data_IF_478531760702
#
_entry.id   IF_478531760702
#
_cell.length_a   1.000
_cell.length_b   1.000
_cell.length_c   1.000
_cell.angle_alpha   90.00
_cell.angle_beta   90.00
_cell.angle_gamma   90.00
#
_symmetry.space_group_name_H-M   'P 1'
#
loop_
_entity.id
_entity.type
_entity.pdbx_description
1 polymer ?
#
# COMPACT_ATOMS: atom_id res chain seq x y z
N UNK A 1 -26.96 75.22 27.24
CA UNK A 1 -27.10 73.94 27.46
C UNK A 1 -28.27 72.36 27.11
N UNK A 2 -29.46 73.45 26.86
CA UNK A 2 -30.41 71.79 26.48
C UNK A 2 -30.38 71.71 25.08
N UNK A 3 -30.19 72.44 24.14
CA UNK A 3 -29.67 71.90 22.53
C UNK A 3 -28.56 71.22 22.38
N UNK A 4 -27.66 71.05 23.17
CA UNK A 4 -26.31 70.35 22.98
C UNK A 4 -26.45 68.76 23.06
N UNK A 5 -27.06 68.65 24.53
CA UNK A 5 -27.10 67.61 25.17
C UNK A 5 -28.65 66.74 24.34
N UNK A 6 -29.27 67.29 23.78
CA UNK A 6 -30.30 66.85 22.93
C UNK A 6 -29.94 66.01 21.36
N UNK A 7 -29.12 66.75 21.13
CA UNK A 7 -28.18 66.58 19.71
C UNK A 7 -27.20 65.11 19.66
N UNK A 8 -26.17 64.91 20.99
CA UNK A 8 -25.68 64.20 21.57
C UNK A 8 -26.13 62.68 21.73
N UNK A 9 -27.44 62.81 22.41
CA UNK A 9 -28.75 61.49 22.52
C UNK A 9 -29.24 61.30 21.25
N UNK A 10 -29.20 62.07 20.28
CA UNK A 10 -29.98 61.38 19.01
C UNK A 10 -28.95 60.86 18.24
N UNK A 11 -28.39 61.55 17.91
CA UNK A 11 -26.65 60.78 17.73
C UNK A 11 -26.26 59.35 18.47
N UNK A 12 -26.39 58.95 19.80
CA UNK A 12 -26.37 57.96 20.45
C UNK A 12 -27.48 56.63 20.09
N UNK A 13 -28.73 57.18 20.06
CA UNK A 13 -29.58 56.90 19.74
C UNK A 13 -29.64 56.29 18.54
N UNK A 14 -28.75 56.94 17.15
CA UNK A 14 -28.93 56.54 16.00
C UNK A 14 -27.57 55.28 16.27
N UNK A 15 -26.71 55.29 16.76
CA UNK A 15 -25.64 54.37 16.54
C UNK A 15 -26.19 53.37 17.28
N UNK A 16 -26.97 53.02 18.07
CA UNK A 16 -27.37 51.89 19.18
C UNK A 16 -28.79 51.48 17.57
N UNK A 17 -29.55 51.93 16.89
CA UNK A 17 -30.61 51.65 16.17
C UNK A 17 -29.17 51.06 14.50
N UNK A 18 -28.56 51.68 14.27
CA UNK A 18 -26.96 50.87 13.28
C UNK A 18 -26.91 49.87 13.67
N UNK A 19 -26.47 49.79 15.16
CA UNK A 19 -25.71 48.06 16.00
C UNK A 19 -26.48 47.15 15.87
N UNK A 20 -27.70 47.67 16.76
CA UNK A 20 -28.97 46.49 16.35
C UNK A 20 -29.59 46.31 15.04
N UNK A 21 -29.63 46.98 13.70
CA UNK A 21 -29.57 46.75 12.58
C UNK A 21 -28.22 45.18 12.12
N UNK A 22 -27.79 45.73 12.24
CA UNK A 22 -25.89 45.35 11.69
C UNK A 22 -26.41 43.88 12.53
N UNK A 23 -26.14 43.53 13.57
CA UNK A 23 -26.75 42.57 14.66
C UNK A 23 -27.73 41.72 13.62
N UNK A 24 -29.19 42.67 13.84
CA UNK A 24 -30.33 41.62 13.06
C UNK A 24 -29.75 41.22 11.69
N UNK A 25 -29.62 41.80 10.67
CA UNK A 25 -28.96 41.78 9.72
C UNK A 25 -27.95 40.33 9.69
N UNK A 26 -26.67 40.13 10.20
CA UNK A 26 -25.97 39.16 10.53
C UNK A 26 -26.81 37.82 11.13
N UNK A 27 -27.75 38.29 12.14
CA UNK A 27 -28.46 36.95 12.65
C UNK A 27 -29.79 36.40 11.64
N UNK A 28 -30.52 37.19 10.56
CA UNK A 28 -30.60 36.45 9.48
C UNK A 28 -29.87 35.71 8.46
N UNK A 29 -28.41 36.45 8.18
CA UNK A 29 -27.42 36.02 7.31
C UNK A 29 -27.08 34.35 7.87
N UNK A 30 -26.79 34.22 9.67
CA UNK A 30 -26.70 33.22 9.99
C UNK A 30 -27.44 32.21 9.85
N UNK A 31 -29.05 32.54 10.22
CA UNK A 31 -29.85 31.81 10.13
C UNK A 31 -30.11 30.83 8.35
N UNK A 32 -29.80 31.82 7.54
CA UNK A 32 -29.51 31.52 6.02
C UNK A 32 -28.84 30.97 5.67
N UNK A 33 -27.52 30.75 5.99
CA UNK A 33 -26.57 30.38 6.18
C UNK A 33 -26.45 28.58 7.24
N UNK A 34 -27.19 28.50 8.10
CA UNK A 34 -27.55 27.26 9.14
C UNK A 34 -28.13 26.27 7.85
N UNK A 35 -29.13 26.87 7.69
CA UNK A 35 -30.31 26.32 6.59
C UNK A 35 -30.01 25.93 5.65
N UNK A 36 -28.56 26.48 5.36
CA UNK A 36 -28.24 26.15 3.42
C UNK A 36 -28.88 26.94 2.24
N UNK A 37 -29.79 28.05 2.96
CA UNK A 37 -30.62 28.48 2.27
C UNK A 37 -29.70 29.72 0.92
N UNK A 38 -28.49 29.95 1.73
CA UNK A 38 -27.98 30.39 1.12
C UNK A 38 -25.79 29.73 0.96
N UNK A 39 -25.40 29.81 -0.33
CA UNK A 39 -24.55 28.91 -0.55
C UNK A 39 -23.11 30.16 -0.20
N UNK A 40 -22.77 30.44 1.35
CA UNK A 40 -21.64 30.93 1.01
C UNK A 40 -20.30 29.99 1.48
N UNK A 41 -19.22 30.58 0.85
CA UNK A 41 -18.26 29.91 0.75
C UNK A 41 -17.07 29.42 2.46
N UNK A 42 -17.05 28.28 2.85
CA UNK A 42 -16.89 28.21 3.23
C UNK A 42 -15.81 28.99 4.45
N UNK A 43 -15.05 29.97 4.18
CA UNK A 43 -14.38 30.47 5.09
C UNK A 43 -14.89 31.70 5.35
N UNK A 44 -16.61 32.01 4.62
CA UNK A 44 -16.84 33.12 5.38
C UNK A 44 -18.03 32.43 5.90
N UNK A 45 -18.64 31.47 6.33
CA UNK A 45 -19.64 30.58 7.09
C UNK A 45 -19.48 30.68 8.35
N UNK A 46 -20.48 31.28 9.01
CA UNK A 46 -20.86 30.85 10.16
C UNK A 46 -21.02 29.69 11.02
N UNK A 47 -21.79 29.25 10.04
CA UNK A 47 -22.51 27.98 10.10
C UNK A 47 -20.97 27.17 10.05
N UNK A 48 -19.82 27.18 9.24
CA UNK A 48 -19.51 26.20 9.43
C UNK A 48 -18.57 26.19 11.37
N UNK A 49 -18.30 27.13 11.66
CA UNK A 49 -17.66 26.95 13.15
C UNK A 49 -18.71 26.50 13.81
N UNK A 50 -19.92 25.65 13.49
CA UNK A 50 -20.84 24.54 14.29
C UNK A 50 -21.20 23.28 13.48
N UNK A 51 -20.47 22.99 12.62
CA UNK A 51 -20.90 21.66 11.89
C UNK A 51 -19.87 20.71 12.02
N UNK A 52 -19.65 19.93 11.78
CA UNK A 52 -18.92 18.75 12.06
C UNK A 52 -18.84 18.42 10.39
N UNK A 53 -17.62 18.45 9.77
CA UNK A 53 -17.32 17.96 8.22
C UNK A 53 -16.65 16.65 8.24
N UNK A 54 -16.92 16.27 7.21
CA UNK A 54 -16.18 14.75 6.99
C UNK A 54 -15.28 14.78 5.47
N UNK A 55 -14.01 14.45 5.62
CA UNK A 55 -12.79 14.45 4.67
C UNK A 55 -12.36 13.14 4.64
N UNK A 56 -12.01 12.93 3.25
CA UNK A 56 -11.96 11.26 2.93
C UNK A 56 -11.24 11.25 1.69
N UNK A 57 -9.76 10.74 2.15
CA UNK A 57 -8.80 10.78 1.44
C UNK A 57 -8.31 8.70 0.97
N UNK A 58 -9.05 8.34 -0.33
CA UNK A 58 -8.25 7.25 -0.95
C UNK A 58 -7.63 6.63 -0.65
N UNK A 59 -7.07 5.17 -0.46
CA UNK A 59 -5.80 4.30 -0.56
C UNK A 59 -5.76 4.59 -2.06
N UNK A 60 -4.64 5.22 -2.08
CA UNK A 60 -4.24 4.59 -3.40
C UNK A 60 -3.60 3.17 -3.42
N UNK A 61 -4.71 2.23 -4.06
CA UNK A 61 -3.80 1.52 -4.09
C UNK A 61 -2.79 1.22 -5.40
N UNK A 62 -1.92 0.73 -5.20
CA UNK A 62 -0.87 0.55 -5.44
C UNK A 62 -1.20 -0.64 -7.39
N UNK A 63 -2.46 -1.08 -7.14
CA UNK A 63 -2.64 -1.58 -8.49
C UNK A 63 -2.53 -0.72 -9.72
N UNK A 64 -0.75 -1.46 -9.97
CA UNK A 64 -0.41 -0.77 -10.98
C UNK A 64 -1.21 -0.99 -12.51
N UNK A 65 -1.75 -0.43 -13.33
CA UNK A 65 -2.63 -0.48 -14.20
C UNK A 65 -1.70 -1.39 -15.18
N UNK A 66 -1.70 -2.87 -15.09
CA UNK A 66 -0.99 -3.27 -16.50
C UNK A 66 -1.29 -2.81 -17.74
N UNK A 67 -0.15 -3.29 -18.33
CA UNK A 67 0.20 -2.98 -19.41
C UNK A 67 -0.43 -1.86 -20.89
N UNK A 68 0.03 -0.48 -19.60
CA UNK A 68 0.87 0.29 -20.12
C UNK A 68 2.43 0.64 -20.26
N UNK A 69 2.80 0.73 -21.63
CA UNK A 69 3.98 1.19 -22.21
C UNK A 69 4.34 2.12 -21.47
N UNK A 70 6.29 1.63 -20.80
CA UNK A 70 6.48 2.56 -19.84
C UNK A 70 6.86 3.93 -20.80
N UNK A 71 6.71 5.06 -20.35
CA UNK A 71 7.27 6.21 -21.57
C UNK A 71 8.48 6.72 -21.36
N UNK A 72 9.11 6.94 -22.95
CA UNK A 72 10.36 7.35 -22.77
C UNK A 72 11.48 7.94 -21.85
N UNK A 73 10.68 8.46 -21.17
CA UNK A 73 10.90 9.30 -19.85
C UNK A 73 11.01 8.46 -18.83
N UNK A 74 10.42 7.05 -18.37
CA UNK A 74 10.78 6.37 -17.54
C UNK A 74 11.80 5.32 -17.70
N UNK A 75 11.95 5.14 -19.04
CA UNK A 75 12.95 4.32 -20.03
C UNK A 75 14.29 5.08 -19.55
N UNK A 76 14.15 6.53 -19.54
CA UNK A 76 15.56 7.26 -19.45
C UNK A 76 16.16 7.27 -18.11
N UNK A 77 15.20 7.45 -17.13
CA UNK A 77 15.31 7.31 -15.80
C UNK A 77 15.78 5.72 -15.59
N UNK A 78 15.33 4.84 -16.06
CA UNK A 78 16.00 3.20 -15.73
C UNK A 78 17.52 3.09 -16.48
N UNK A 79 17.40 3.78 -17.34
CA UNK A 79 19.17 3.76 -17.90
C UNK A 79 20.04 4.85 -17.33
N UNK A 80 19.61 5.92 -16.76
CA UNK A 80 20.39 6.70 -16.15
C UNK A 80 21.17 6.02 -14.88
N UNK A 81 19.94 5.36 -14.07
CA UNK A 81 20.54 4.39 -12.93
C UNK A 81 21.76 3.37 -13.26
N UNK A 82 21.26 2.76 -14.14
CA UNK A 82 22.28 1.83 -14.97
C UNK A 82 23.45 2.44 -15.45
N UNK A 83 24.00 3.66 -16.04
CA UNK A 83 25.20 4.19 -15.97
C UNK A 83 25.57 4.92 -15.46
N UNK A 84 25.20 5.20 -13.76
CA UNK A 84 25.66 5.67 -11.96
C UNK A 84 26.39 4.62 -11.85
N UNK A 85 26.12 3.37 -12.07
CA UNK A 85 26.47 2.44 -11.42
C UNK A 85 27.68 1.29 -12.07
N UNK A 86 27.76 2.19 -12.96
CA UNK A 86 28.76 1.35 -13.90
C UNK A 86 30.24 2.55 -14.03
N UNK A 87 30.24 3.58 -13.23
CA UNK A 87 31.22 4.75 -13.41
C UNK A 87 32.04 4.99 -12.22
N UNK A 88 33.29 4.36 -11.87
CA UNK A 88 34.43 4.55 -10.88
C UNK A 88 34.46 6.25 -10.61
N UNK A 89 33.48 7.05 -9.57
CA UNK A 89 34.46 8.21 -9.16
C UNK A 89 33.63 8.47 -8.01
N UNK A 90 35.05 8.32 -7.15
CA UNK A 90 34.86 8.39 -5.34
C UNK A 90 34.56 10.43 -5.81
N UNK A 91 33.58 10.80 -5.52
CA UNK A 91 33.08 11.65 -4.31
C UNK A 91 31.88 12.17 -3.83
N UNK A 92 32.22 12.44 -2.74
CA UNK A 92 31.34 12.21 -1.53
C UNK A 92 30.09 12.73 -1.51
N UNK A 93 28.88 11.65 -2.21
CA UNK A 93 27.71 11.36 -2.09
C UNK A 93 27.33 10.47 -0.89
N UNK A 94 27.05 11.66 0.34
CA UNK A 94 26.25 10.68 1.15
C UNK A 94 24.92 9.22 0.75
N UNK A 95 25.83 8.58 1.23
CA UNK A 95 25.25 7.58 0.75
C UNK A 95 24.02 7.34 1.70
N UNK A 96 22.73 7.25 1.12
CA UNK A 96 21.24 7.22 1.76
C UNK A 96 21.75 5.69 3.09
N UNK A 97 21.97 4.87 2.47
CA UNK A 97 22.46 3.42 3.24
C UNK A 97 23.07 3.37 4.39
N UNK A 98 23.83 4.94 4.63
CA UNK A 98 24.31 5.25 6.01
C UNK A 98 24.33 5.87 6.62
N UNK A 99 23.17 6.27 6.32
CA UNK A 99 22.05 7.35 6.77
C UNK A 99 21.04 6.10 7.32
N UNK A 100 20.43 5.32 7.19
CA UNK A 100 19.82 4.25 7.40
C UNK A 100 20.11 3.15 8.26
N UNK A 101 21.59 2.90 7.81
CA UNK A 101 22.78 2.16 9.53
C UNK A 101 22.65 3.24 10.45
N UNK A 102 22.70 4.55 10.42
CA UNK A 102 22.62 5.50 11.62
C UNK A 102 21.01 5.53 12.17
N UNK A 103 20.31 5.47 11.14
CA UNK A 103 18.93 4.82 11.80
C UNK A 103 18.72 4.12 12.63
N UNK A 104 18.78 3.12 11.93
CA UNK A 104 19.31 1.55 12.80
C UNK A 104 19.90 1.32 14.21
N UNK A 105 21.47 2.28 14.20
CA UNK A 105 22.14 2.28 14.96
C UNK A 105 21.60 2.78 16.20
N UNK A 106 20.82 4.06 16.02
CA UNK A 106 19.95 4.72 16.83
C UNK A 106 18.88 4.33 17.69
N UNK A 107 18.08 3.33 16.94
CA UNK A 107 17.02 2.67 17.67
C UNK A 107 17.52 1.30 17.73
N UNK A 108 18.20 1.53 18.81
CA UNK A 108 18.78 -0.15 19.75
C UNK A 108 17.13 -1.21 20.16
N UNK A 109 16.47 -1.32 19.15
CA UNK A 109 16.01 -2.59 19.40
C UNK A 109 16.17 -3.54 18.09
N UNK A 110 17.56 -4.58 18.25
CA UNK A 110 17.82 -5.58 17.51
C UNK A 110 16.52 -6.30 17.11
N UNK A 111 15.91 -5.01 15.78
CA UNK A 111 15.29 -6.28 14.88
C UNK A 111 16.32 -7.36 14.16
N UNK A 112 16.69 -8.25 14.89
CA UNK A 112 17.02 -9.14 14.78
C UNK A 112 16.67 -9.76 12.94
N UNK A 113 17.12 -10.48 11.92
CA UNK A 113 16.42 -10.89 10.89
C UNK A 113 16.18 -12.20 11.29
N UNK A 114 16.12 -12.90 12.02
CA UNK A 114 15.34 -14.14 12.89
C UNK A 114 13.48 -13.69 13.08
N UNK A 115 13.29 -12.62 12.86
CA UNK A 115 12.14 -11.60 12.99
C UNK A 115 11.32 -11.14 12.05
N UNK A 116 12.02 -11.32 10.67
CA UNK A 116 11.22 -11.08 9.05
C UNK A 116 10.03 -12.12 9.46
N UNK A 117 10.05 -13.01 9.52
CA UNK A 117 8.65 -13.65 9.18
C UNK A 117 7.35 -14.01 10.77
N UNK A 118 7.53 -12.58 11.14
CA UNK A 118 6.68 -12.80 12.33
C UNK A 118 6.20 -11.49 12.39
N UNK A 119 6.66 -10.46 11.84
CA UNK A 119 6.27 -9.30 12.18
C UNK A 119 5.70 -8.47 10.63
N UNK A 120 6.25 -9.37 9.34
CA UNK A 120 6.17 -8.64 7.79
C UNK A 120 7.08 -7.34 7.65
N UNK A 121 7.30 -7.91 6.35
CA UNK A 121 8.93 -6.92 6.01
C UNK A 121 8.19 -5.50 5.96
N UNK A 122 7.43 -5.29 4.89
CA UNK A 122 6.64 -3.94 5.08
C UNK A 122 6.32 -3.22 6.06
N UNK A 123 5.74 -4.02 7.08
CA UNK A 123 5.54 -3.62 8.13
C UNK A 123 6.42 -3.26 8.90
N UNK A 124 7.40 -3.56 8.86
CA UNK A 124 8.51 -3.23 10.13
C UNK A 124 9.39 -1.81 9.21
N UNK A 125 9.06 -1.21 7.99
CA UNK A 125 9.27 0.11 7.45
C UNK A 125 8.63 0.96 7.68
N UNK A 126 7.26 0.72 8.34
CA UNK A 126 6.39 1.73 8.63
C UNK A 126 6.51 3.03 9.56
N UNK A 127 6.11 4.35 10.05
CA UNK A 127 6.58 4.93 10.95
C UNK A 127 5.31 4.89 11.82
N UNK A 128 5.20 5.21 13.18
CA UNK A 128 4.71 4.96 14.00
C UNK A 128 3.24 5.51 13.99
N UNK A 129 2.23 5.99 13.12
CA UNK A 129 1.19 6.44 12.48
C UNK A 129 0.80 4.94 11.71
N UNK A 130 1.63 4.72 10.61
CA UNK A 130 1.53 3.44 9.69
C UNK A 130 1.34 2.70 10.39
N UNK A 131 2.07 2.16 11.53
CA UNK A 131 2.17 1.00 12.72
C UNK A 131 0.76 1.45 13.17
N UNK A 132 0.63 2.24 13.45
CA UNK A 132 -1.17 2.31 14.50
C UNK A 132 -2.22 2.04 13.22
N UNK A 133 -2.17 2.13 12.35
CA UNK A 133 -2.90 1.75 11.25
C UNK A 133 -3.20 0.39 10.58
N UNK A 134 -1.87 0.29 10.63
CA UNK A 134 -1.91 -1.47 10.06
C UNK A 134 -2.25 -2.32 11.33
N UNK A 135 -1.83 -2.07 12.77
CA UNK A 135 -1.99 -2.90 13.77
C UNK A 135 -3.49 -3.03 13.98
N UNK A 136 -4.21 -2.05 14.12
CA UNK A 136 -5.52 -1.54 14.17
C UNK A 136 -6.48 -2.50 13.36
N UNK A 137 -6.18 -2.22 11.63
CA UNK A 137 -6.57 -2.81 10.80
C UNK A 137 -6.22 -4.76 10.82
N UNK A 138 -5.61 -5.08 10.70
CA UNK A 138 -4.92 -6.20 11.16
C UNK A 138 -5.72 -6.70 12.29
N UNK A 139 -5.28 -6.71 13.51
CA UNK A 139 -5.88 -6.85 14.48
C UNK A 139 -7.51 -7.46 14.21
N UNK A 140 -8.12 -6.46 13.30
CA UNK A 140 -9.56 -7.17 12.71
C UNK A 140 -9.71 -7.60 11.84
N UNK A 141 -8.64 -8.03 10.99
CA UNK A 141 -8.80 -8.87 10.20
C UNK A 141 -10.10 -9.84 9.61
N UNK A 142 -10.99 -10.18 10.90
CA UNK A 142 -11.66 -11.16 10.51
C UNK A 142 -13.48 -10.47 10.65
N UNK A 143 -12.99 -9.35 10.78
CA UNK A 143 -14.35 -8.60 10.69
C UNK A 143 -13.83 -7.54 9.58
N UNK A 144 -13.06 -7.65 8.89
CA UNK A 144 -12.74 -6.63 6.99
C UNK A 144 -13.64 -8.37 6.66
N UNK A 145 -13.73 -9.02 6.84
CA UNK A 145 -14.15 -10.01 5.73
C UNK A 145 -16.20 -9.89 4.99
N UNK A 146 -16.52 -9.09 6.47
CA UNK A 146 -17.54 -8.27 5.94
C UNK A 146 -17.85 -7.36 4.56
N UNK A 147 -16.62 -6.57 4.52
CA UNK A 147 -16.49 -5.71 3.32
C UNK A 147 -16.70 -4.32 4.02
N UNK A 148 -17.51 -3.90 5.01
CA UNK A 148 -17.89 -2.57 5.22
C UNK A 148 -17.51 -1.94 6.80
N UNK A 149 -16.51 -3.09 7.46
CA UNK A 149 -15.81 -2.67 8.58
C UNK A 149 -14.97 -1.93 8.72
N UNK A 150 -15.52 -0.66 9.65
CA UNK A 150 -14.59 0.57 9.83
C UNK A 150 -13.91 0.90 11.03
N UNK A 151 -12.61 1.06 10.91
CA UNK A 151 -11.56 1.04 12.08
C UNK A 151 -11.20 2.29 12.45
N UNK A 152 -12.27 2.65 13.72
CA UNK A 152 -12.17 3.68 14.39
C UNK A 152 -10.93 4.00 15.37
N UNK A 153 -10.40 4.93 14.93
CA UNK A 153 -9.10 5.75 15.73
C UNK A 153 -9.46 6.69 17.17
N UNK A 154 -10.67 7.23 16.53
CA UNK A 154 -11.32 8.36 17.30
C UNK A 154 -10.49 9.52 17.15
N UNK A 155 -9.79 10.35 18.37
CA UNK A 155 -8.80 11.73 18.00
C UNK A 155 -7.45 11.13 18.22
N UNK A 156 -6.99 9.76 17.98
CA UNK A 156 -5.61 9.65 18.32
C UNK A 156 -5.02 10.22 17.72
N UNK A 157 -4.82 10.75 16.49
CA UNK A 157 -4.48 11.80 15.49
C UNK A 157 -4.91 12.97 15.63
N UNK A 158 -5.64 13.55 16.46
CA UNK A 158 -5.78 15.33 16.23
C UNK A 158 -4.56 15.90 16.87
N UNK A 159 -3.90 15.63 17.45
CA UNK A 159 -2.43 16.35 17.38
C UNK A 159 -1.54 16.51 16.50
N UNK A 160 -1.60 15.58 15.17
CA UNK A 160 -0.82 15.62 14.60
C UNK A 160 -1.46 16.83 13.17
N UNK A 161 -2.90 16.37 13.17
CA UNK A 161 -3.55 17.21 11.98
C UNK A 161 -3.87 18.37 12.50
N UNK A 162 -3.21 18.74 14.06
CA UNK A 162 -3.00 20.46 14.16
C UNK A 162 -1.60 20.76 13.26
N UNK A 163 -0.86 20.12 13.44
CA UNK A 163 0.46 20.18 12.45
C UNK A 163 0.28 21.12 11.22
N UNK A 164 1.51 22.01 10.63
CA UNK A 164 1.04 22.96 9.32
C UNK A 164 1.23 21.40 8.14
N UNK A 165 1.68 20.05 8.24
CA UNK A 165 1.71 19.26 7.37
C UNK A 165 1.23 18.00 7.74
N UNK A 166 0.50 18.12 9.23
CA UNK A 166 -0.12 16.96 9.77
C UNK A 166 -0.88 15.80 8.70
N UNK A 167 -2.32 16.89 7.97
CA UNK A 167 -2.64 16.17 6.99
C UNK A 167 -2.04 15.20 5.82
N UNK A 168 -0.78 15.97 5.23
CA UNK A 168 -0.18 14.71 4.66
C UNK A 168 0.57 13.75 4.82
N UNK A 169 0.99 14.33 6.00
CA UNK A 169 1.77 13.19 6.77
C UNK A 169 0.88 11.84 7.47
N UNK A 170 -0.48 12.29 7.68
CA UNK A 170 -0.80 11.33 8.02
C UNK A 170 -1.90 10.41 6.84
N UNK A 171 -2.01 10.88 5.56
CA UNK A 171 -1.91 10.22 4.51
C UNK A 171 -1.25 9.93 3.63
N UNK A 172 0.05 9.97 3.84
CA UNK A 172 1.41 9.18 3.93
C UNK A 172 1.58 7.70 4.60
N UNK A 173 1.33 8.16 5.47
CA UNK A 173 1.59 6.92 6.69
C UNK A 173 0.14 5.74 6.47
N UNK A 174 -1.07 6.27 5.71
CA UNK A 174 -2.22 5.36 5.54
C UNK A 174 -1.65 4.82 4.60
N UNK A 175 -1.25 5.31 3.24
CA UNK A 175 -1.09 4.47 1.79
C UNK A 175 0.06 3.37 2.35
N UNK A 176 1.28 4.14 2.86
CA UNK A 176 1.74 3.07 3.39
C UNK A 176 1.55 1.97 3.79
N UNK A 177 0.41 1.85 4.93
CA UNK A 177 0.35 1.08 6.16
C UNK A 177 -0.43 0.32 5.08
N UNK A 178 -1.66 0.92 4.50
CA UNK A 178 -2.44 -0.35 3.59
C UNK A 178 -1.58 -1.14 2.26
N UNK A 179 -0.65 -0.09 1.67
CA UNK A 179 0.53 -1.20 1.22
C UNK A 179 0.92 -2.27 2.03
N UNK A 180 1.31 -2.30 2.96
CA UNK A 180 2.32 -2.82 3.82
C UNK A 180 1.23 -4.31 3.86
N UNK A 181 0.14 -4.08 4.28
CA UNK A 181 -0.84 -4.92 4.92
C UNK A 181 -0.96 -5.84 4.15
N UNK A 182 -1.38 -5.35 2.70
CA UNK A 182 -1.63 -6.41 1.14
C UNK A 182 -0.75 -6.86 1.15
N UNK A 183 0.73 -6.31 1.47
CA UNK A 183 2.32 -7.30 0.55
C UNK A 183 2.63 -8.37 1.68
N UNK A 184 2.41 -7.64 2.61
CA UNK A 184 2.81 -8.70 3.99
C UNK A 184 2.00 -9.83 4.16
N UNK A 185 0.62 -9.71 4.10
CA UNK A 185 -0.63 -10.73 3.91
C UNK A 185 -1.41 -11.25 2.84
N UNK A 186 -0.70 -11.61 2.18
CA UNK A 186 -1.69 -12.17 0.70
C UNK A 186 -2.79 -12.79 1.36
N UNK A 187 -3.02 -13.38 1.91
CA UNK A 187 -4.24 -13.78 2.80
C UNK A 187 -5.56 -13.11 2.72
N UNK A 188 -4.99 -11.25 2.80
CA UNK A 188 -6.19 -10.41 2.61
C UNK A 188 -6.57 -10.20 1.09
N UNK A 189 -6.77 -11.30 0.11
CA UNK A 189 -7.15 -11.21 -1.17
C UNK A 189 -8.37 -10.36 -1.53
N UNK A 190 -8.99 -10.61 -0.54
CA UNK A 190 -10.61 -10.29 -0.54
C UNK A 190 -10.74 -9.10 -0.08
N UNK A 191 -9.78 -8.05 -0.39
CA UNK A 191 -9.75 -6.66 0.10
C UNK A 191 -9.59 -5.89 -1.09
N UNK A 192 -10.06 -4.83 -1.59
CA UNK A 192 -9.54 -4.07 -2.58
C UNK A 192 -9.44 -2.91 -2.00
N UNK A 193 -8.14 -2.35 -1.63
CA UNK A 193 -7.51 -1.59 -0.46
C UNK A 193 -7.76 0.04 -0.91
N UNK A 194 -8.01 -0.24 -2.98
CA UNK A 194 -8.25 1.17 -3.30
C UNK A 194 -9.64 1.75 -3.35
N UNK A 195 -10.54 0.40 -2.48
CA UNK A 195 -12.31 1.35 -2.37
C UNK A 195 -11.95 1.89 -0.56
N UNK A 196 -10.96 1.51 -0.19
CA UNK A 196 -10.91 1.83 0.97
C UNK A 196 -10.28 3.73 1.57
N UNK A 197 -10.57 4.08 2.23
CA UNK A 197 -10.35 5.33 2.72
C UNK A 197 -10.28 6.08 4.00
N UNK A 198 -9.63 6.80 4.19
CA UNK A 198 -9.09 7.20 5.44
C UNK A 198 -10.27 8.56 5.78
N UNK A 199 -11.22 8.48 6.68
CA UNK A 199 -11.93 9.38 6.61
C UNK A 199 -11.58 9.86 8.53
N UNK A 200 -11.64 11.62 7.95
CA UNK A 200 -11.62 12.47 8.68
C UNK A 200 -12.65 12.78 9.10
N UNK A 201 -13.71 13.33 10.12
CA UNK A 201 -14.37 14.14 10.84
C UNK A 201 -13.95 15.26 11.37
N UNK A 202 -14.15 16.14 10.84
CA UNK A 202 -13.95 17.56 12.16
C UNK A 202 -14.62 18.46 12.20
N UNK A 203 -14.81 18.50 13.45
CA UNK A 203 -15.61 18.97 14.61
C UNK A 203 -15.14 20.58 15.26
N UNK A 204 -15.76 21.74 14.19
CA UNK A 204 -15.09 23.05 14.81
C UNK A 204 -16.26 23.73 16.01
N UNK A 205 -15.54 24.16 17.12
CA UNK A 205 -15.94 24.90 17.98
C UNK A 205 -15.24 26.45 17.98
N UNK A 206 -16.22 27.20 18.65
CA UNK A 206 -15.76 28.54 18.73
C UNK A 206 -14.25 29.25 19.04
N UNK A 207 -13.47 28.47 19.99
CA UNK A 207 -12.35 28.11 20.44
C UNK A 207 -11.41 26.48 20.27
N UNK A 208 -11.38 25.78 19.60
CA UNK A 208 -11.35 24.51 19.45
C UNK A 208 -11.74 23.74 17.87
N UNK A 209 -11.29 22.93 17.29
CA UNK A 209 -11.21 22.14 16.36
C UNK A 209 -10.80 20.73 16.92
N UNK A 210 -11.68 19.97 16.34
CA UNK A 210 -11.01 18.51 17.26
C UNK A 210 -11.26 17.29 15.48
N UNK A 211 -10.28 16.92 15.65
CA UNK A 211 -10.49 16.24 14.66
C UNK A 211 -10.64 14.69 15.10
N UNK A 212 -11.38 13.75 14.10
CA UNK A 212 -11.98 12.12 14.72
C UNK A 212 -11.40 11.29 12.94
N UNK A 213 -10.86 10.41 13.46
CA UNK A 213 -10.08 9.66 12.14
C UNK A 213 -10.39 8.02 11.89
N UNK A 214 -11.20 8.28 11.14
CA UNK A 214 -11.51 6.53 11.07
C UNK A 214 -10.96 5.76 9.52
N UNK A 215 -10.90 4.57 9.45
CA UNK A 215 -10.19 3.44 7.94
C UNK A 215 -11.25 2.81 7.33
N UNK A 216 -11.95 3.17 6.47
CA UNK A 216 -13.00 1.73 6.25
C UNK A 216 -13.50 2.42 4.19
N UNK A 217 -14.68 2.33 4.17
CA UNK A 217 -15.48 2.84 3.25
C UNK A 217 -16.89 3.67 3.75
N UNK A 218 -17.01 4.69 3.04
CA UNK A 218 -18.28 5.64 3.41
C UNK A 218 -19.32 5.04 2.74
N UNK A 219 -19.44 4.64 2.00
CA UNK A 219 -20.01 3.62 1.57
C UNK A 219 -20.36 2.50 0.79
N UNK A 220 -21.16 1.54 0.77
CA UNK A 220 -20.53 0.57 -0.39
C UNK A 220 -20.15 -0.50 0.77
N UNK A 221 -19.34 -1.49 0.11
CA UNK A 221 -18.26 -2.13 0.29
C UNK A 221 -16.84 -2.83 -0.23
N UNK A 222 -15.85 -2.84 0.64
CA UNK A 222 -14.57 -2.85 -0.25
C UNK A 222 -13.82 -4.27 -0.55
N UNK A 223 -15.02 -5.12 -0.61
CA UNK A 223 -14.27 -6.51 -0.89
C UNK A 223 -13.93 -6.49 -2.83
N UNK A 224 -12.93 -7.07 -3.21
CA UNK A 224 -13.00 -6.77 -4.42
C UNK A 224 -13.60 -8.32 -4.96
N UNK A 225 -13.87 -8.18 -6.21
CA UNK A 225 -14.81 -8.48 -7.24
C UNK A 225 -14.74 -9.69 -6.90
N UNK A 226 -16.12 -10.73 -7.00
CA UNK A 226 -15.73 -11.88 -6.45
C UNK A 226 -15.66 -12.61 -5.21
N UNK A 227 -15.99 -11.06 -4.01
CA UNK A 227 -16.14 -11.72 -2.73
C UNK A 227 -16.51 -10.84 -1.80
N UNK A 228 -18.22 -10.51 -2.59
CA UNK A 228 -18.51 -9.53 -2.12
C UNK A 228 -19.61 -9.63 -0.59
N UNK A 229 -19.47 -10.76 -0.36
CA UNK A 229 -19.87 -11.61 1.15
C UNK A 229 -18.98 -12.33 1.59
N UNK A 230 -19.29 -12.25 2.74
CA UNK A 230 -18.67 -13.29 3.92
C UNK A 230 -18.75 -15.05 3.84
N UNK A 231 -19.43 -14.91 3.15
CA UNK A 231 -19.75 -16.50 2.97
C UNK A 231 -19.02 -17.25 1.66
N UNK A 232 -18.61 -15.86 0.51
CA UNK A 232 -17.66 -16.24 -0.78
C UNK A 232 -16.34 -15.98 -0.06
N UNK A 233 -16.15 -14.77 0.84
CA UNK A 233 -14.90 -14.89 0.89
C UNK A 233 -14.35 -15.90 2.22
N UNK A 234 -15.17 -16.95 3.22
CA UNK A 234 -15.04 -17.80 3.64
C UNK A 234 -14.72 -19.16 2.68
N UNK A 235 -15.57 -19.23 1.85
CA UNK A 235 -15.14 -20.86 1.12
C UNK A 235 -14.10 -20.51 0.57
N UNK A 236 -13.65 -19.12 -0.23
CA UNK A 236 -12.20 -19.32 -1.19
C UNK A 236 -11.14 -19.18 -0.07
N UNK A 237 -11.20 -18.72 1.17
CA UNK A 237 -9.96 -19.10 2.35
C UNK A 237 -10.15 -20.31 2.63
N UNK A 238 -10.94 -21.18 2.73
CA UNK A 238 -11.00 -22.68 2.99
C UNK A 238 -10.52 -23.76 1.51
N UNK A 239 -10.74 -22.73 0.53
CA UNK A 239 -10.27 -23.80 -0.84
C UNK A 239 -8.57 -23.29 -0.72
N UNK A 240 -8.23 -22.29 -0.58
CA UNK A 240 -6.59 -21.55 -0.76
C UNK A 240 -5.99 -22.68 0.35
N UNK A 241 -6.59 -22.92 1.68
CA UNK A 241 -5.76 -23.48 2.58
C UNK A 241 -5.64 -25.02 2.20
N UNK A 242 -6.88 -25.48 1.93
CA UNK A 242 -6.96 -26.94 1.30
C UNK A 242 -5.66 -27.07 0.33
N UNK A 243 -5.50 -26.46 -0.62
CA UNK A 243 -4.79 -26.25 -1.62
C UNK A 243 -3.41 -26.28 -1.28
N UNK A 244 -3.14 -25.36 -0.74
CA UNK A 244 -1.40 -24.86 -0.55
C UNK A 244 -1.34 -25.98 0.87
N UNK A 245 -2.09 -26.47 1.65
CA UNK A 245 -1.45 -27.97 2.77
C UNK A 245 -1.28 -28.97 1.63
N UNK A 246 -2.00 -28.96 0.75
CA UNK A 246 -1.87 -29.98 -0.40
C UNK A 246 -0.18 -30.26 -0.99
N UNK A 247 0.14 -28.42 -1.06
CA UNK A 247 1.57 -28.38 -1.74
C UNK A 247 2.31 -28.43 -0.65
N UNK A 248 2.13 -28.17 0.26
CA UNK A 248 3.00 -28.47 1.86
C UNK A 248 3.56 -29.52 2.48
N UNK A 249 2.90 -30.27 2.06
CA UNK A 249 2.47 -31.66 2.35
C UNK A 249 3.53 -32.61 1.54
N UNK A 250 3.13 -32.40 0.40
CA UNK A 250 4.02 -33.14 -0.35
C UNK A 250 5.56 -32.21 -0.75
N UNK A 251 5.99 -30.98 -0.26
CA UNK A 251 7.19 -30.36 -0.26
C UNK A 251 8.27 -30.99 1.05
N UNK A 252 8.17 -32.14 1.42
CA UNK A 252 8.76 -32.83 2.50
C UNK A 252 9.40 -31.86 3.74
N UNK A 253 10.97 -32.50 4.61
CA UNK A 253 11.06 -31.45 5.21
C UNK A 253 12.41 -30.51 5.25
N UNK A 254 13.27 -30.56 3.83
CA UNK A 254 14.50 -30.20 3.04
C UNK A 254 13.66 -28.55 3.02
N UNK A 255 14.89 -27.89 3.30
CA UNK A 255 14.19 -26.15 3.03
C UNK A 255 14.56 -25.59 1.21
N UNK A 256 15.69 -26.54 0.60
CA UNK A 256 15.61 -26.44 -0.80
C UNK A 256 14.71 -27.02 -1.76
N UNK A 257 14.59 -28.53 -1.60
CA UNK A 257 13.50 -28.93 -2.17
C UNK A 257 12.39 -28.35 -2.01
N UNK A 258 11.65 -27.79 -0.68
CA UNK A 258 10.42 -27.12 -0.50
C UNK A 258 10.61 -25.60 -1.54
N UNK A 259 11.62 -25.08 -1.09
CA UNK A 259 11.24 -24.10 -2.02
C UNK A 259 11.63 -24.40 -3.92
N UNK A 260 11.88 -25.04 -4.15
CA UNK A 260 12.02 -25.22 -5.27
C UNK A 260 10.74 -26.26 -6.05
N UNK A 261 10.17 -27.02 -4.79
CA UNK A 261 8.17 -27.76 -4.98
C UNK A 261 7.75 -26.54 -5.43
N UNK A 262 7.94 -25.99 -4.45
CA UNK A 262 6.53 -24.82 -4.54
C UNK A 262 7.09 -24.05 -6.06
N UNK A 263 7.93 -23.35 -6.63
CA UNK A 263 8.18 -22.68 -7.82
C UNK A 263 7.53 -23.86 -8.66
N UNK A 264 8.32 -25.13 -8.58
CA UNK A 264 7.76 -25.84 -9.87
C UNK A 264 5.90 -26.78 -10.21
N UNK A 265 5.54 -26.06 -8.26
CA UNK A 265 4.12 -26.21 -8.83
C UNK A 265 3.28 -25.39 -9.22
N UNK A 266 4.18 -23.96 -9.21
CA UNK A 266 3.41 -22.79 -9.77
C UNK A 266 3.82 -22.44 -10.96
N UNK A 267 4.88 -22.75 -11.37
CA UNK A 267 4.99 -22.56 -13.06
C UNK A 267 4.20 -23.98 -13.40
N UNK A 268 4.21 -25.21 -13.11
CA UNK A 268 3.70 -26.23 -13.84
C UNK A 268 2.06 -26.38 -13.93
N UNK A 269 1.40 -25.63 -12.91
CA UNK A 269 0.12 -25.49 -12.45
C UNK A 269 -0.74 -24.57 -12.92
N UNK A 270 0.04 -23.30 -13.35
CA UNK A 270 -0.51 -21.92 -13.93
C UNK A 270 -1.05 -21.70 -15.17
N UNK A 271 -1.23 -20.64 -15.67
CA UNK A 271 -1.76 -20.05 -17.23
C UNK A 271 -1.67 -18.31 -16.57
N UNK A 272 -0.52 -17.92 -17.18
CA UNK A 272 0.00 -16.49 -17.41
C UNK A 272 -1.66 -16.06 -18.14
N UNK A 273 -2.40 -15.33 -17.89
CA UNK A 273 -3.82 -14.22 -18.10
C UNK A 273 -3.95 -12.89 -17.58
N UNK A 274 -3.31 -12.38 -18.66
CA UNK A 274 -2.77 -10.73 -18.09
C UNK A 274 -4.50 -9.99 -19.28
N UNK A 275 -5.80 -10.98 -19.36
CA UNK A 275 -6.75 -10.24 -19.56
C UNK A 275 -7.74 -10.39 -18.63
N UNK A 276 -6.90 -11.43 -17.62
CA UNK A 276 -7.88 -11.75 -16.52
C UNK A 276 -8.84 -10.80 -15.89
N UNK A 277 -9.65 -11.05 -14.89
CA UNK A 277 -10.47 -10.09 -13.41
C UNK A 277 -9.49 -9.76 -12.56
N UNK A 278 -9.87 -9.04 -12.42
CA UNK A 278 -9.24 -8.63 -10.67
C UNK A 278 -8.38 -9.79 -10.14
N UNK A 279 -9.33 -10.66 -10.10
CA UNK A 279 -9.00 -12.10 -9.01
C UNK A 279 -7.01 -12.62 -9.80
N UNK A 280 -6.85 -12.36 -11.07
CA UNK A 280 -5.61 -13.05 -11.63
C UNK A 280 -4.24 -12.20 -10.48
N UNK A 281 -4.57 -11.09 -9.82
CA UNK A 281 -3.72 -10.20 -9.07
C UNK A 281 -3.33 -11.07 -7.35
N UNK A 282 -4.34 -12.14 -7.41
CA UNK A 282 -4.07 -12.70 -5.99
C UNK A 282 -3.66 -14.22 -6.07
N UNK A 283 -3.90 -14.28 -4.70
CA UNK A 283 -3.40 -15.67 -4.35
C UNK A 283 -4.74 -17.12 -4.75
N UNK A 284 -5.92 -16.76 -4.81
CA UNK A 284 -7.19 -16.88 -5.20
C UNK A 284 -7.15 -17.20 -6.81
N UNK A 285 -7.18 -16.18 -7.60
CA UNK A 285 -6.34 -16.63 -8.95
C UNK A 285 -5.39 -17.69 -9.13
N UNK A 286 -4.32 -17.32 -8.62
CA UNK A 286 -3.40 -18.18 -8.36
C UNK A 286 -3.51 -19.89 -8.42
N UNK A 287 -4.06 -19.99 -7.21
CA UNK A 287 -3.93 -21.30 -6.45
C UNK A 287 -5.33 -21.68 -6.88
N UNK A 288 -6.36 -21.08 -6.55
CA UNK A 288 -7.54 -21.79 -7.04
C UNK A 288 -8.01 -21.95 -8.43
N UNK A 289 -8.03 -20.57 -9.38
CA UNK A 289 -8.55 -20.58 -10.45
C UNK A 289 -7.46 -20.81 -11.38
N UNK A 290 -6.05 -21.00 -10.92
CA UNK A 290 -4.68 -21.69 -12.02
C UNK A 290 -4.47 -20.37 -12.92
N UNK A 291 -4.90 -19.35 -12.69
CA UNK A 291 -4.51 -17.97 -13.53
C UNK A 291 -4.02 -17.14 -12.68
N UNK A 292 -3.12 -16.54 -12.97
CA UNK A 292 -2.72 -15.05 -12.66
C UNK A 292 -1.66 -14.27 -13.40
N UNK A 293 -1.57 -13.28 -13.13
CA UNK A 293 -0.55 -12.25 -13.82
C UNK A 293 0.67 -11.97 -12.77
N UNK A 294 1.79 -11.58 -12.62
CA UNK A 294 2.66 -11.61 -12.38
C UNK A 294 2.63 -11.41 -10.78
N UNK A 295 2.00 -10.49 -10.26
CA UNK A 295 1.52 -10.23 -8.99
C UNK A 295 1.07 -11.68 -8.21
N UNK A 296 -0.11 -12.22 -9.00
CA UNK A 296 -1.03 -13.33 -8.03
C UNK A 296 0.13 -14.35 -7.82
N UNK A 297 1.25 -14.38 -8.88
CA UNK A 297 2.40 -15.48 -9.02
C UNK A 297 3.21 -15.22 -7.93
N UNK A 298 3.76 -14.42 -8.16
CA UNK A 298 4.23 -13.53 -6.53
C UNK A 298 4.11 -13.70 -5.37
N UNK A 299 2.79 -13.43 -5.03
CA UNK A 299 2.20 -13.71 -3.97
C UNK A 299 1.63 -15.17 -3.50
N UNK A 300 1.62 -15.63 -4.28
CA UNK A 300 0.87 -17.10 -4.31
C UNK A 300 2.49 -17.77 -3.71
N UNK A 301 3.64 -17.74 -4.55
CA UNK A 301 4.93 -17.95 -3.84
C UNK A 301 5.49 -17.49 -2.66
N UNK A 302 5.06 -16.39 -2.13
CA UNK A 302 5.30 -15.59 -0.90
C UNK A 302 4.45 -16.35 -0.29
N UNK A 303 3.14 -16.63 -0.30
CA UNK A 303 2.50 -17.18 0.67
C UNK A 303 2.42 -18.76 1.35
N UNK A 304 2.77 -19.39 0.31
CA UNK A 304 3.03 -21.07 0.52
C UNK A 304 4.66 -20.92 1.48
N UNK A 305 5.20 -20.20 0.70
CA UNK A 305 7.03 -20.21 1.36
C UNK A 305 6.85 -19.73 2.92
N UNK A 306 5.78 -18.23 3.32
CA UNK A 306 5.80 -18.08 4.82
C UNK A 306 5.19 -19.00 5.45
N UNK A 307 4.25 -19.90 4.80
CA UNK A 307 3.49 -20.67 5.62
C UNK A 307 4.20 -22.07 6.02
N UNK A 308 5.45 -22.34 5.20
CA UNK A 308 6.52 -23.16 5.33
C UNK A 308 7.71 -22.57 6.04
N UNK A 309 7.73 -20.96 6.73
CA UNK A 309 8.66 -20.67 7.93
C UNK A 309 9.85 -20.35 7.22
N UNK A 310 9.51 -19.59 5.46
CA UNK A 310 10.72 -19.74 4.92
C UNK A 310 10.58 -18.38 4.33
N UNK A 311 11.03 -17.35 4.95
CA UNK A 311 10.91 -16.05 4.42
C UNK A 311 10.83 -15.73 2.97
N UNK A 312 9.82 -15.11 2.28
CA UNK A 312 9.91 -14.55 0.96
C UNK A 312 8.95 -13.28 0.83
N UNK A 313 9.46 -12.24 0.21
CA UNK A 313 8.67 -11.26 0.10
C UNK A 313 8.81 -10.80 -1.37
N UNK A 314 6.91 -9.80 -2.11
CA UNK A 314 7.00 -9.92 -3.39
C UNK A 314 7.65 -8.26 -3.49
N UNK A 315 8.98 -8.40 -4.59
CA UNK A 315 8.98 -7.38 -4.86
C UNK A 315 8.26 -6.58 -6.37
N UNK A 316 8.44 -5.57 -6.13
CA UNK A 316 7.71 -4.49 -7.37
C UNK A 316 8.56 -4.01 -8.19
N UNK A 317 8.47 -4.11 -9.60
CA UNK A 317 9.93 -3.09 -10.31
C UNK A 317 9.19 -2.85 -12.19
N UNK A 318 10.17 -2.92 -12.17
CA UNK A 318 9.91 -3.40 -14.29
C UNK A 318 11.29 -3.98 -14.64
N UNK A 319 10.86 -5.48 -15.56
CA UNK A 319 11.49 -6.12 -16.09
C UNK A 319 11.30 -5.64 -17.59
N UNK A 320 12.60 -5.92 -18.33
CA UNK A 320 13.23 -5.82 -19.82
C UNK A 320 12.55 -6.97 -20.47
N UNK A 321 11.74 -7.20 -21.54
CA UNK A 321 10.96 -8.82 -22.09
C UNK A 321 11.96 -9.02 -23.32
N UNK A 322 11.99 -10.21 -23.38
CA UNK A 322 12.78 -10.36 -24.89
C UNK A 322 12.65 -9.79 -25.99
N UNK A 323 11.80 -8.99 -26.04
CA UNK A 323 11.63 -7.87 -27.29
C UNK A 323 12.39 -6.68 -26.82
N UNK A 324 13.06 -6.57 -25.75
CA UNK A 324 13.42 -5.14 -25.08
C UNK A 324 12.14 -4.13 -25.09
N UNK A 325 11.37 -4.97 -24.68
CA UNK A 325 10.23 -3.85 -24.00
C UNK A 325 9.72 -3.77 -22.66
N UNK A 326 10.07 -2.62 -21.91
CA UNK A 326 9.80 -2.68 -20.44
C UNK A 326 8.69 -2.93 -19.99
N UNK A 327 8.61 -3.36 -18.75
CA UNK A 327 6.86 -3.43 -18.54
C UNK A 327 6.92 -3.29 -16.74
N UNK A 328 6.04 -2.92 -16.37
CA UNK A 328 5.95 -3.23 -15.17
C UNK A 328 5.59 -4.59 -14.40
N UNK A 329 6.60 -5.23 -13.56
CA UNK A 329 6.70 -6.43 -13.09
C UNK A 329 6.95 -7.10 -11.55
N UNK A 330 6.38 -8.01 -11.54
CA UNK A 330 6.69 -8.22 -10.04
C UNK A 330 7.37 -9.65 -9.63
N UNK A 331 8.23 -9.88 -8.55
CA UNK A 331 8.60 -11.03 -8.64
C UNK A 331 8.74 -11.23 -6.90
N UNK A 332 9.68 -12.11 -6.65
CA UNK A 332 9.98 -12.35 -5.06
C UNK A 332 11.83 -11.90 -5.13
N UNK A 333 11.58 -12.12 -3.29
CA UNK A 333 13.38 -12.44 -2.53
C UNK A 333 12.89 -13.53 -1.76
N UNK A 334 13.72 -14.48 -1.73
CA UNK A 334 13.68 -15.37 -1.08
C UNK A 334 15.05 -15.53 -0.13
N UNK A 335 14.73 -15.58 1.58
CA UNK A 335 16.24 -15.80 2.13
C UNK A 335 16.61 -17.17 2.47
N UNK A 336 17.62 -17.33 2.54
CA UNK A 336 18.22 -18.46 2.39
C UNK A 336 19.80 -17.97 3.16
N UNK A 337 19.98 -18.80 3.89
CA UNK A 337 21.20 -18.50 4.83
C UNK A 337 21.50 -17.18 5.14
N UNK A 338 20.90 -16.34 5.96
CA UNK A 338 20.90 -14.96 5.89
C UNK A 338 21.22 -14.35 4.64
N UNK A 339 20.91 -14.44 3.50
CA UNK A 339 21.17 -13.95 2.15
C UNK A 339 19.88 -13.70 1.17
N UNK A 340 19.77 -12.61 0.96
CA UNK A 340 18.38 -12.67 -0.02
C UNK A 340 19.40 -13.50 -1.53
N UNK A 341 18.24 -13.98 -2.14
CA UNK A 341 18.09 -14.52 -3.74
C UNK A 341 17.06 -14.13 -4.57
N UNK A 342 16.77 -13.82 -5.61
CA UNK A 342 15.39 -13.29 -6.65
C UNK A 342 15.21 -14.93 -7.05
N UNK A 343 13.86 -14.76 -7.15
CA UNK A 343 12.91 -15.41 -8.28
C UNK A 343 11.92 -14.59 -8.89
N UNK A 344 11.77 -15.26 -9.83
CA UNK A 344 10.75 -14.73 -10.88
C UNK A 344 9.86 -16.18 -11.42
N UNK A 345 9.12 -16.66 -10.73
CA UNK A 345 8.07 -17.65 -10.87
C UNK A 345 7.27 -17.14 -12.48
N UNK A 346 7.20 -16.71 -12.62
CA UNK A 346 6.39 -15.84 -13.59
C UNK A 346 7.01 -15.94 -15.01
N UNK A 347 7.94 -15.66 -14.96
CA UNK A 347 9.35 -15.54 -16.13
C UNK A 347 9.74 -16.84 -16.26
N UNK A 348 9.69 -18.23 -15.11
CA UNK A 348 9.87 -19.13 -15.53
C UNK A 348 8.63 -20.25 -15.63
N UNK A 349 7.43 -19.90 -15.96
CA UNK A 349 6.15 -20.08 -16.75
C UNK A 349 6.12 -19.93 -18.05
N UNK A 350 7.08 -20.56 -18.81
CA UNK A 350 7.10 -20.01 -20.66
C UNK A 350 6.06 -20.56 -20.97
N UNK A 351 5.35 -19.15 -22.01
CA UNK A 351 3.73 -19.61 -22.80
C UNK A 351 4.44 -20.37 -23.48
N UNK A 352 3.86 -21.82 -23.89
CA UNK A 352 4.30 -23.06 -24.83
C UNK A 352 3.73 -23.04 -25.68
N UNK A 353 3.93 -22.83 -27.46
CA UNK A 353 3.07 -23.44 -28.32
C UNK A 353 3.59 -24.36 -28.87
N UNK A 354 2.74 -26.03 -28.40
CA UNK A 354 3.19 -27.28 -28.88
C UNK A 354 3.00 -28.10 -27.68
N UNK A 355 3.35 -29.43 -28.25
CA UNK A 355 3.60 -30.52 -27.30
C UNK A 355 4.61 -31.03 -26.93
N UNK A 356 5.49 -30.67 -25.64
CA UNK A 356 6.43 -31.11 -25.08
C UNK A 356 6.65 -30.59 -23.43
N UNK A 357 7.83 -31.23 -22.87
CA UNK A 357 7.55 -30.94 -21.57
C UNK A 357 9.16 -29.64 -21.81
N UNK A 358 8.62 -28.67 -21.01
CA UNK A 358 9.64 -27.50 -20.70
C UNK A 358 11.11 -27.93 -19.97
N UNK A 359 12.33 -27.59 -20.66
CA UNK A 359 13.49 -28.09 -20.37
C UNK A 359 14.03 -27.08 -18.92
N UNK A 360 14.39 -27.88 -18.21
CA UNK A 360 14.61 -27.06 -16.89
C UNK A 360 15.39 -25.69 -16.59
N UNK A 361 16.90 -25.83 -17.66
CA UNK A 361 17.10 -24.25 -17.61
C UNK A 361 16.44 -23.53 -17.96
N UNK A 362 15.02 -23.48 -18.78
CA UNK A 362 13.87 -22.76 -19.10
C UNK A 362 13.26 -22.61 -17.85
N UNK A 363 12.83 -23.47 -17.26
CA UNK A 363 11.96 -23.40 -15.90
C UNK A 363 12.69 -22.86 -14.76
N UNK A 364 13.74 -22.77 -14.63
CA UNK A 364 14.63 -22.41 -13.69
C UNK A 364 15.51 -21.20 -14.17
N UNK A 365 15.18 -20.17 -15.03
CA UNK A 365 16.25 -19.67 -15.72
C UNK A 365 16.28 -18.02 -14.55
N UNK A 366 15.13 -17.90 -14.04
CA UNK A 366 14.95 -16.78 -12.76
C UNK A 366 14.90 -17.30 -11.98
N UNK A 367 15.63 -18.66 -11.37
CA UNK A 367 15.24 -19.34 -9.77
C UNK A 367 16.22 -19.39 -8.97
N UNK A 368 16.76 -18.42 -7.77
CA UNK A 368 17.19 -18.15 -6.74
C UNK A 368 18.83 -17.53 -7.39
N UNK A 369 17.91 -16.80 -8.06
CA UNK A 369 19.48 -15.70 -8.72
C UNK A 369 20.24 -14.16 -7.93
N UNK A 370 21.47 -14.27 -8.35
CA UNK A 370 22.29 -13.17 -8.00
C UNK A 370 22.11 -11.99 -8.54
N UNK A 371 22.25 -10.82 -7.82
CA UNK A 371 22.24 -9.64 -8.82
C UNK A 371 23.40 -9.31 -9.93
N UNK A 372 24.30 -10.09 -10.17
CA UNK A 372 25.25 -9.88 -11.24
C UNK A 372 24.08 -10.64 -12.49
N UNK A 373 23.23 -11.82 -12.14
CA UNK A 373 22.46 -12.24 -13.58
C UNK A 373 21.00 -11.83 -13.14
N UNK A 374 20.30 -11.30 -12.22
CA UNK A 374 18.94 -10.56 -11.90
C UNK A 374 18.52 -9.52 -12.52
N UNK A 375 19.40 -8.86 -11.79
CA UNK A 375 19.48 -6.91 -12.87
C UNK A 375 20.12 -6.90 -13.73
N UNK A 376 20.23 -7.78 -14.81
CA UNK A 376 20.12 -7.39 -16.72
C UNK A 376 18.90 -7.35 -17.05
N UNK A 377 17.81 -7.71 -16.87
CA UNK A 377 16.44 -7.34 -17.49
C UNK A 377 15.33 -7.10 -15.89
N UNK A 378 16.19 -6.80 -14.87
CA UNK A 378 14.89 -6.64 -13.75
C UNK A 378 15.62 -5.46 -12.97
N UNK A 379 14.25 -4.42 -12.84
CA UNK A 379 14.62 -3.39 -11.83
C UNK A 379 13.58 -3.00 -10.61
N UNK A 380 14.30 -2.88 -9.64
CA UNK A 380 13.20 -2.67 -8.76
C UNK A 380 12.97 -1.33 -8.57
N UNK A 381 11.58 -1.70 -8.35
CA UNK A 381 10.91 0.27 -8.34
C UNK A 381 11.20 0.92 -6.93
N UNK A 382 12.64 1.73 -7.42
CA UNK A 382 13.28 2.72 -6.11
C UNK A 382 12.44 3.89 -6.53
N UNK A 383 12.13 4.43 -7.40
CA UNK A 383 11.69 5.70 -8.20
C UNK A 383 9.92 5.79 -7.97
N UNK A 384 9.04 4.77 -8.02
CA UNK A 384 7.80 5.50 -7.60
C UNK A 384 7.01 4.79 -6.36
N UNK A 385 8.01 6.05 -5.58
CA UNK A 385 8.61 6.15 -4.24
C UNK A 385 7.00 6.65 -3.77
N UNK A 386 6.08 6.70 -4.19
CA UNK A 386 4.45 7.18 -3.52
C UNK A 386 4.80 6.41 -1.79
N UNK A 387 5.87 5.13 -1.38
CA UNK A 387 5.32 4.71 -0.08
C UNK A 387 6.64 4.16 0.36
N UNK A 388 8.08 4.64 -0.40
CA UNK A 388 9.40 4.72 0.51
C UNK A 388 9.99 3.44 1.08
N UNK A 389 9.66 2.09 0.48
CA UNK A 389 9.83 0.93 0.69
C UNK A 389 11.08 0.63 0.27
N UNK A 390 11.87 0.07 1.29
CA UNK A 390 13.64 -0.62 0.55
C UNK A 390 13.51 -2.58 0.42
N UNK A 391 14.16 -2.52 -0.43
CA UNK A 391 14.21 -4.06 -0.77
C UNK A 391 15.30 -4.34 0.05
N UNK A 392 16.14 -5.53 0.14
CA UNK A 392 17.34 -5.96 0.99
C UNK A 392 17.96 -6.11 -0.41
N UNK A 393 19.28 -5.82 -0.11
CA UNK A 393 20.43 -6.49 -1.19
C UNK A 393 20.18 -7.56 -1.35
N UNK A 394 20.03 -7.90 -2.23
CA UNK A 394 20.43 -9.73 -2.73
C UNK A 394 21.94 -10.09 -3.27
N UNK A 395 22.01 -11.36 -2.44
CA UNK A 395 23.52 -11.75 -2.64
C UNK A 395 23.83 -11.51 -4.42
N UNK A 396 24.98 -11.26 -4.38
CA UNK A 396 25.82 -10.98 -5.78
C UNK A 396 25.81 -12.20 -6.73
N UNK A 397 26.33 -13.72 -6.32
CA UNK A 397 26.40 -14.61 -7.13
C UNK A 397 24.83 -15.58 -7.10
N UNK A 398 24.34 -16.18 -7.80
CA UNK A 398 23.84 -17.33 -7.96
C UNK A 398 23.56 -17.89 -6.79
N UNK A 399 22.63 -18.75 -5.92
CA UNK A 399 22.75 -19.83 -5.19
C UNK A 399 23.12 -20.84 -5.27
N UNK A 400 22.60 -21.15 -6.62
CA UNK A 400 23.81 -22.55 -7.45
C UNK A 400 24.33 -21.86 -8.19
N UNK A 401 25.62 -21.92 -8.13
CA UNK A 401 27.15 -21.27 -8.67
C UNK A 401 27.22 -22.64 -9.46
N UNK A 402 27.61 -22.97 -10.95
CA UNK A 402 28.17 -23.55 -12.02
C UNK A 402 29.58 -23.67 -11.48
#
# INVERSE_FOLDING_TARGET
MRKSERKENNSLMTIIILLMLIIFIGTIYFILDVFGIIKVPNQYSIASLFYSQIETTAANGTDLPENQIITEEIKNKVFETREENTGTNQENVQNPMLELEQLQNNNSDNVSIENYGTEGFYYSQLDDIGKTIYNKIYKNKEKLKTGDYTADFGTEFDDILHEENGKEKLNQSFQSAMTALVFDNPDLFYIDITKMSLITEITTRVFSTTYRVSVGVKEGNYNAEGFENLTMVNQSIEEIERISNQVIDAAGEDKMEQIKLVHDYLVDSMEYDGEGKSDVYTIYGALVNKKAVCKGYAKAYQYILNKLGIPCIVVSGVGENSNGEIEKHAWNYVLIDEKWYAVDVTWDDPIITGTGRIPDNIKHKYYLKGSDEFFKDHYEDKATVEFNFFYPEICQNNYYSE
#
